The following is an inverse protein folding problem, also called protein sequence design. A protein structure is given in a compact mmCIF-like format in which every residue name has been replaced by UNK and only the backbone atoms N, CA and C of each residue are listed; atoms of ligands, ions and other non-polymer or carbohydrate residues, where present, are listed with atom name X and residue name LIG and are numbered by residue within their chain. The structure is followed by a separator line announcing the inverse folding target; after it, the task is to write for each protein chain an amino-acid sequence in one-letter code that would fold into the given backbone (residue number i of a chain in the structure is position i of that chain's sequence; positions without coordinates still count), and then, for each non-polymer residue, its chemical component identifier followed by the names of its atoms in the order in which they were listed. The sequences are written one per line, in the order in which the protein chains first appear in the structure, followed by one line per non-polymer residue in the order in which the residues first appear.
data_IF_242810223189
#
_entry.id   IF_242810223189
#
_cell.length_a   1.000
_cell.length_b   1.000
_cell.length_c   1.000
_cell.angle_alpha   90.00
_cell.angle_beta   90.00
_cell.angle_gamma   90.00
#
_symmetry.space_group_name_H-M   'P 1'
#
loop_
_entity.id
_entity.type
_entity.pdbx_description
1 polymer ?
#
# COMPACT_ATOMS: atom_id res chain seq x y z
N UNK A 1 6.62 48.66 55.77
CA UNK A 1 7.50 49.09 54.39
C UNK A 1 8.20 47.34 54.54
N UNK A 2 7.59 46.81 53.76
CA UNK A 2 8.52 45.98 52.27
C UNK A 2 7.15 45.03 52.04
N UNK A 3 7.46 44.84 50.29
CA UNK A 3 7.02 44.45 49.05
C UNK A 3 6.48 43.18 48.57
N UNK A 4 5.53 42.54 48.44
CA UNK A 4 4.55 41.47 47.99
C UNK A 4 5.49 41.37 46.37
N UNK A 5 6.27 40.65 46.31
CA UNK A 5 7.31 39.88 45.12
C UNK A 5 6.27 39.59 44.47
N UNK A 6 6.61 39.57 42.85
CA UNK A 6 5.85 39.30 41.78
C UNK A 6 6.58 37.91 41.47
N UNK A 7 5.32 36.91 41.37
CA UNK A 7 6.25 35.84 40.46
C UNK A 7 4.88 35.35 39.23
N UNK A 8 4.73 36.30 38.52
CA UNK A 8 4.30 35.49 37.30
C UNK A 8 5.23 34.11 36.53
N UNK A 9 4.05 33.59 36.60
CA UNK A 9 4.53 31.96 36.50
C UNK A 9 3.86 31.52 35.36
N UNK A 10 4.17 32.06 33.90
CA UNK A 10 3.83 31.47 32.68
C UNK A 10 2.76 29.89 32.37
N UNK A 11 2.06 30.46 32.00
CA UNK A 11 1.19 29.49 31.27
C UNK A 11 0.90 29.68 30.19
N UNK A 12 1.74 29.26 29.01
CA UNK A 12 2.18 29.45 27.50
C UNK A 12 2.91 28.30 26.80
N UNK A 13 2.56 27.30 27.27
CA UNK A 13 3.52 25.98 26.28
C UNK A 13 2.34 25.25 26.09
N UNK A 14 0.79 25.05 25.73
CA UNK A 14 0.22 23.99 25.43
C UNK A 14 -0.34 24.62 23.63
N UNK A 15 -0.41 25.68 23.09
CA UNK A 15 -0.32 26.23 22.19
C UNK A 15 0.10 25.82 20.89
N UNK A 16 1.10 25.74 21.09
CA UNK A 16 1.97 25.39 19.56
C UNK A 16 1.82 23.84 18.98
N UNK A 17 1.25 22.99 20.08
CA UNK A 17 1.13 21.83 19.37
C UNK A 17 0.21 21.47 18.60
N UNK A 18 -1.05 22.67 18.93
CA UNK A 18 -1.78 22.12 17.72
C UNK A 18 -2.24 22.54 16.39
N UNK A 19 -0.98 23.51 15.90
CA UNK A 19 -1.28 24.30 14.50
C UNK A 19 -0.36 23.23 13.46
N UNK A 20 0.44 22.03 13.83
CA UNK A 20 0.42 20.89 12.86
C UNK A 20 -0.07 20.12 12.34
N UNK A 21 -1.43 19.88 13.13
CA UNK A 21 -2.60 19.08 12.64
C UNK A 21 -3.45 19.65 11.17
N UNK A 22 -3.72 20.99 10.87
CA UNK A 22 -4.42 21.81 10.43
C UNK A 22 -4.12 21.55 9.25
N UNK A 23 -3.49 21.94 8.41
CA UNK A 23 -2.92 21.53 7.12
C UNK A 23 -3.27 20.56 6.19
N UNK A 24 -4.48 20.51 5.73
CA UNK A 24 -4.58 19.45 4.37
C UNK A 24 -3.71 19.56 3.73
N UNK A 25 -2.63 19.30 3.97
CA UNK A 25 -1.73 19.34 2.10
C UNK A 25 -2.05 18.45 1.32
N UNK A 26 -2.99 18.91 0.37
CA UNK A 26 -3.46 18.40 -0.93
C UNK A 26 -2.04 17.70 -0.98
N UNK A 27 -1.59 16.72 -0.69
CA UNK A 27 -0.44 16.16 -0.93
C UNK A 27 -0.76 15.49 -2.79
N UNK A 28 -0.04 15.94 -3.86
CA UNK A 28 -0.08 15.78 -4.82
C UNK A 28 0.68 14.53 -5.34
N UNK A 29 -0.23 13.44 -4.76
CA UNK A 29 0.10 11.75 -4.74
C UNK A 29 1.12 11.78 -6.01
N UNK A 30 0.66 12.37 -7.10
CA UNK A 30 1.07 12.25 -8.57
C UNK A 30 2.20 13.48 -9.35
N UNK A 31 3.09 13.32 -9.80
CA UNK A 31 3.62 14.14 -10.42
C UNK A 31 4.03 13.83 -11.81
N UNK A 32 3.35 14.08 -13.04
CA UNK A 32 3.24 14.00 -14.17
C UNK A 32 4.35 15.03 -15.20
N UNK A 33 5.62 14.98 -15.70
CA UNK A 33 6.26 15.40 -16.97
C UNK A 33 6.35 15.00 -17.81
N UNK A 34 5.98 15.68 -18.63
CA UNK A 34 5.83 15.16 -20.26
C UNK A 34 6.95 16.43 -21.13
N UNK A 35 7.72 15.53 -21.68
CA UNK A 35 8.58 16.60 -22.39
C UNK A 35 8.81 15.75 -23.90
N UNK A 36 8.33 16.49 -25.06
CA UNK A 36 7.66 15.68 -26.49
C UNK A 36 7.00 14.59 -26.47
N UNK A 37 7.89 12.97 -27.14
CA UNK A 37 7.09 11.86 -26.94
C UNK A 37 7.64 11.22 -26.02
N UNK A 38 8.05 11.64 -24.75
CA UNK A 38 8.34 11.09 -23.29
C UNK A 38 7.25 11.89 -22.72
N UNK A 39 6.30 10.56 -21.39
CA UNK A 39 5.83 11.15 -20.43
C UNK A 39 6.12 9.86 -19.78
N UNK A 40 6.53 11.28 -18.21
CA UNK A 40 6.71 10.11 -17.39
C UNK A 40 6.24 10.74 -15.67
N UNK A 41 4.91 9.60 -15.32
CA UNK A 41 4.46 9.71 -14.03
C UNK A 41 5.47 9.40 -12.74
N UNK A 42 5.30 9.90 -12.50
CA UNK A 42 5.95 9.71 -10.79
C UNK A 42 4.86 9.81 -9.82
N UNK A 43 4.31 8.42 -9.41
CA UNK A 43 3.18 8.96 -7.97
C UNK A 43 4.12 8.21 -6.87
N UNK A 44 2.76 7.68 -5.72
CA UNK A 44 3.52 7.07 -4.21
C UNK A 44 2.23 6.87 -3.67
N UNK A 45 2.23 6.53 -2.57
CA UNK A 45 1.42 6.32 -1.54
C UNK A 45 1.97 5.76 -0.22
N UNK A 46 1.34 6.35 0.95
CA UNK A 46 1.68 5.86 1.92
C UNK A 46 0.46 5.91 2.93
N UNK A 47 0.41 4.33 3.40
CA UNK A 47 -0.97 3.62 4.34
C UNK A 47 -0.65 3.71 5.30
N UNK A 48 -0.78 4.18 6.70
CA UNK A 48 -1.04 4.03 7.94
C UNK A 48 -1.86 3.32 8.27
N UNK A 49 -2.31 2.18 8.89
CA UNK A 49 -3.61 1.75 9.54
C UNK A 49 -3.07 1.77 11.11
N UNK A 50 -4.32 1.89 12.01
CA UNK A 50 -4.28 1.34 13.47
C UNK A 50 -5.55 0.18 13.49
N UNK A 51 -5.48 -0.60 14.24
CA UNK A 51 -6.15 -1.45 14.10
C UNK A 51 -6.36 -1.81 15.59
N UNK A 52 -7.58 -1.79 16.26
CA UNK A 52 -8.13 -2.59 17.43
C UNK A 52 -8.51 -3.88 17.49
N UNK A 53 -8.01 -4.27 18.33
CA UNK A 53 -8.40 -6.07 18.22
C UNK A 53 -8.92 -5.94 20.10
N UNK A 54 -9.81 -6.86 20.06
CA UNK A 54 -9.83 -7.09 21.55
C UNK A 54 -8.91 -8.39 22.38
N UNK A 55 -8.17 -9.13 20.87
CA UNK A 55 -7.09 -10.47 21.42
C UNK A 55 -5.68 -9.63 20.57
N UNK A 56 -4.80 -9.66 21.59
CA UNK A 56 -3.74 -9.09 21.18
C UNK A 56 -2.78 -10.26 20.15
N UNK A 57 -3.23 -11.70 20.03
CA UNK A 57 -2.69 -11.94 18.46
C UNK A 57 -3.58 -12.51 17.42
N UNK A 58 -2.94 -12.68 16.17
CA UNK A 58 -3.96 -12.93 15.40
C UNK A 58 -4.15 -14.40 15.20
N UNK A 59 -4.05 -15.67 15.92
CA UNK A 59 -4.94 -16.70 15.97
C UNK A 59 -5.10 -17.57 17.68
N UNK A 60 -6.00 -16.99 18.89
CA UNK A 60 -6.72 -17.60 19.30
C UNK A 60 -7.33 -19.28 19.47
N UNK A 61 -7.20 -20.46 19.31
CA UNK A 61 -8.12 -21.51 19.90
C UNK A 61 -8.88 -21.29 20.86
N UNK A 62 -10.02 -22.10 20.55
CA UNK A 62 -11.17 -22.09 22.44
C UNK A 62 -10.36 -22.57 23.25
N UNK A 63 -9.50 -22.15 24.10
CA UNK A 63 -9.39 -22.37 25.29
C UNK A 63 -8.14 -21.02 25.63
N UNK A 64 -8.36 -20.38 24.54
CA UNK A 64 -7.10 -19.53 24.39
C UNK A 64 -7.14 -18.76 25.89
N UNK A 65 -5.90 -17.94 25.75
CA UNK A 65 -5.31 -16.70 26.96
C UNK A 65 -5.81 -16.04 26.70
N UNK A 66 -6.35 -15.22 25.44
CA UNK A 66 -7.12 -14.35 24.96
C UNK A 66 -8.28 -13.93 25.22
N UNK A 67 -8.71 -15.00 26.42
CA UNK A 67 -10.02 -14.85 26.71
C UNK A 67 -10.28 -13.57 28.13
N UNK A 68 -8.89 -13.24 28.42
CA UNK A 68 -8.72 -12.29 30.14
C UNK A 68 -7.65 -11.00 29.38
N UNK A 69 -7.48 -10.79 28.20
CA UNK A 69 -6.55 -9.80 27.86
C UNK A 69 -7.06 -8.18 27.12
N UNK A 70 -6.46 -7.71 27.45
CA UNK A 70 -6.91 -6.14 27.39
C UNK A 70 -6.80 -5.67 25.35
N UNK A 71 -7.63 -4.86 25.46
CA UNK A 71 -8.03 -4.64 23.68
C UNK A 71 -6.38 -4.12 23.30
N UNK A 72 -5.89 -4.49 22.13
CA UNK A 72 -4.70 -4.43 21.98
C UNK A 72 -4.74 -3.23 20.91
N UNK A 73 -3.86 -2.16 20.93
CA UNK A 73 -3.78 -1.33 19.86
C UNK A 73 -2.64 -1.48 18.78
N UNK A 74 -2.99 -2.19 17.32
CA UNK A 74 -1.76 -2.38 16.59
C UNK A 74 -1.75 -1.20 15.46
N UNK A 75 -0.38 -0.29 15.59
CA UNK A 75 -0.52 0.72 14.63
C UNK A 75 0.94 0.72 13.72
N UNK A 76 0.42 0.15 12.33
CA UNK A 76 1.74 -0.28 11.18
C UNK A 76 1.48 0.49 10.00
N UNK A 77 2.52 0.67 9.80
CA UNK A 77 2.50 1.07 8.37
C UNK A 77 2.50 0.08 6.92
N UNK A 78 0.71 0.02 6.32
CA UNK A 78 -0.10 -1.29 5.55
C UNK A 78 0.88 -0.94 4.01
N UNK A 79 1.81 0.16 3.83
CA UNK A 79 1.89 0.13 2.41
C UNK A 79 2.80 1.58 2.38
N UNK A 80 3.95 1.56 1.78
CA UNK A 80 4.51 2.88 1.42
C UNK A 80 5.49 2.40 -0.23
N UNK A 81 4.75 2.71 -0.92
CA UNK A 81 5.02 2.70 -2.10
C UNK A 81 5.62 4.07 -3.30
N UNK A 82 6.21 3.80 -4.27
CA UNK A 82 6.27 5.20 -4.97
C UNK A 82 6.81 4.36 -6.28
N UNK A 83 6.38 4.67 -7.10
CA UNK A 83 6.11 4.30 -8.70
C UNK A 83 6.80 5.27 -9.88
N UNK A 84 7.73 4.90 -10.53
CA UNK A 84 7.80 5.58 -11.96
C UNK A 84 7.29 4.94 -12.81
N UNK A 85 6.47 5.30 -13.79
CA UNK A 85 6.22 5.04 -14.53
C UNK A 85 6.23 6.13 -16.16
N UNK A 86 7.04 5.76 -16.92
CA UNK A 86 7.35 6.34 -18.66
C UNK A 86 6.66 5.64 -19.25
N UNK A 87 6.38 6.30 -19.90
CA UNK A 87 5.77 6.40 -21.89
C UNK A 87 6.34 6.95 -22.65
N UNK A 88 6.66 5.92 -23.69
CA UNK A 88 7.88 6.76 -25.00
C UNK A 88 6.51 6.53 -25.89
N UNK A 89 6.54 7.48 -26.73
CA UNK A 89 5.12 7.96 -27.84
C UNK A 89 3.98 6.69 -27.46
N UNK A 90 3.47 6.14 -28.33
CA UNK A 90 1.88 5.06 -28.57
C UNK A 90 2.93 3.24 -28.16
N UNK A 91 4.30 3.26 -28.14
CA UNK A 91 4.91 2.21 -28.15
C UNK A 91 5.45 1.58 -26.98
N UNK A 92 5.93 2.65 -26.26
CA UNK A 92 6.56 1.62 -25.22
C UNK A 92 6.07 2.74 -23.86
N UNK A 93 5.71 1.55 -22.83
CA UNK A 93 5.19 1.92 -21.39
C UNK A 93 6.69 1.44 -20.19
N UNK A 94 7.03 1.62 -19.40
CA UNK A 94 7.80 1.18 -18.51
C UNK A 94 7.21 1.57 -17.09
N UNK A 95 7.25 0.33 -16.33
CA UNK A 95 6.99 0.81 -14.62
C UNK A 95 8.26 0.16 -13.64
N UNK A 96 8.39 1.26 -13.10
CA UNK A 96 8.98 0.54 -11.60
C UNK A 96 8.32 0.97 -10.38
N UNK A 97 7.93 -0.07 -9.48
CA UNK A 97 7.13 0.44 -8.25
C UNK A 97 8.15 -0.71 -7.04
N UNK A 98 9.13 0.22 -6.56
CA UNK A 98 9.57 -0.61 -4.76
C UNK A 98 8.39 -0.16 -4.23
N UNK A 99 8.36 -0.74 -3.04
CA UNK A 99 7.80 -0.53 -1.90
C UNK A 99 8.11 -0.55 -0.73
N UNK A 100 7.81 -0.23 1.24
CA UNK A 100 9.09 -0.40 1.66
C UNK A 100 7.83 -0.29 2.77
N UNK A 101 7.41 -1.90 3.10
CA UNK A 101 6.48 -2.44 3.51
C UNK A 101 6.45 -2.94 5.15
N UNK A 102 7.91 -2.50 5.33
CA UNK A 102 8.56 -2.71 6.65
C UNK A 102 9.65 -2.02 7.08
N UNK A 103 9.82 -1.35 8.14
CA UNK A 103 11.08 -0.65 8.36
C UNK A 103 12.39 -1.13 8.13
N UNK A 104 12.67 -2.20 7.73
CA UNK A 104 14.17 -2.14 7.10
C UNK A 104 14.18 -3.24 6.01
N UNK A 105 13.00 -3.25 5.51
CA UNK A 105 12.33 -4.41 4.27
C UNK A 105 11.78 -3.43 2.58
N UNK A 106 12.69 -3.85 1.84
CA UNK A 106 12.09 -3.36 0.26
C UNK A 106 12.46 -4.08 -0.66
N UNK A 107 10.74 -3.83 -0.95
CA UNK A 107 10.90 -5.57 -2.24
C UNK A 107 9.98 -4.54 -3.31
N UNK A 108 10.62 -4.86 -4.42
CA UNK A 108 9.78 -4.27 -6.04
C UNK A 108 8.74 -5.09 -6.30
N UNK A 109 7.43 -4.19 -6.19
CA UNK A 109 6.33 -4.48 -6.63
C UNK A 109 5.95 -4.78 -7.80
N UNK A 110 6.46 -4.06 -8.51
CA UNK A 110 6.16 -4.00 -10.53
C UNK A 110 7.44 -3.46 -10.86
N UNK A 111 8.40 -4.47 -11.38
CA UNK A 111 9.14 -3.70 -12.19
C UNK A 111 9.38 -4.47 -13.55
N UNK A 112 8.42 -3.90 -15.06
CA UNK A 112 8.29 -4.34 -16.47
C UNK A 112 8.10 -3.12 -17.18
N UNK A 113 8.61 -3.52 -18.76
CA UNK A 113 8.10 -3.11 -19.87
C UNK A 113 7.16 -3.65 -20.79
N UNK A 114 6.55 -2.89 -21.21
CA UNK A 114 5.34 -3.39 -22.19
C UNK A 114 5.36 -2.37 -23.61
N UNK A 115 5.58 -3.42 -24.99
CA UNK A 115 6.00 -2.29 -26.31
C UNK A 115 4.77 -2.83 -27.33
N UNK A 116 4.03 -2.20 -27.98
CA UNK A 116 2.75 -2.34 -28.57
C UNK A 116 3.26 -2.64 -30.10
N UNK A 117 3.03 -4.16 -30.33
CA UNK A 117 3.89 -4.59 -31.47
C UNK A 117 2.72 -4.27 -32.83
N UNK A 118 1.50 -3.86 -32.10
CA UNK A 118 0.43 -3.72 -33.24
C UNK A 118 -0.55 -2.93 -32.46
N UNK A 119 -1.73 -2.19 -33.04
CA UNK A 119 -2.78 -1.37 -32.23
C UNK A 119 -3.71 -1.88 -31.50
N UNK A 120 -3.76 -3.82 -31.72
CA UNK A 120 -4.35 -4.97 -31.04
C UNK A 120 -3.41 -5.45 -30.09
N UNK A 121 -2.21 -5.63 -30.39
CA UNK A 121 -1.39 -7.12 -29.32
C UNK A 121 -0.66 -5.80 -28.80
N UNK A 122 -0.19 -6.46 -27.95
CA UNK A 122 1.36 -5.65 -27.24
C UNK A 122 2.00 -6.76 -26.10
N UNK A 123 3.29 -6.90 -25.92
CA UNK A 123 3.71 -7.51 -25.47
C UNK A 123 4.78 -6.77 -24.08
N UNK A 124 3.79 -7.55 -22.77
CA UNK A 124 4.97 -7.24 -21.69
C UNK A 124 5.80 -7.98 -20.87
N UNK A 125 7.31 -7.90 -20.28
CA UNK A 125 8.24 -8.34 -19.62
C UNK A 125 8.52 -7.68 -18.63
N UNK A 126 8.91 -8.82 -17.60
CA UNK A 126 9.28 -8.14 -16.00
C UNK A 126 9.08 -8.63 -15.08
N UNK A 127 8.49 -8.22 -13.90
CA UNK A 127 8.11 -8.17 -12.64
C UNK A 127 6.92 -7.72 -12.65
N UNK A 128 5.36 -8.59 -12.58
CA UNK A 128 4.14 -8.00 -12.69
C UNK A 128 3.45 -9.08 -11.76
N UNK A 129 2.10 -8.11 -11.27
CA UNK A 129 1.35 -9.45 -11.38
C UNK A 129 0.74 -9.97 -12.23
N UNK A 130 0.01 -11.30 -12.32
CA UNK A 130 -0.47 -12.08 -13.02
C UNK A 130 -1.89 -12.30 -13.07
N UNK A 131 -2.37 -12.27 -14.93
CA UNK A 131 -4.11 -11.48 -14.64
C UNK A 131 -5.05 -12.95 -14.44
N UNK A 132 -4.51 -13.61 -13.18
CA UNK A 132 -5.46 -14.45 -12.70
C UNK A 132 -6.41 -14.27 -11.37
N UNK A 133 -6.01 -13.63 -11.15
CA UNK A 133 -7.34 -12.99 -9.79
C UNK A 133 -7.62 -11.58 -10.21
N UNK A 134 -8.72 -11.29 -10.51
CA UNK A 134 -9.45 -9.62 -11.01
C UNK A 134 -9.70 -9.17 -9.20
N UNK A 135 -9.55 -9.34 -8.43
CA UNK A 135 -9.75 -9.08 -7.04
C UNK A 135 -8.10 -8.34 -6.78
N UNK A 136 -7.30 -9.36 -7.24
CA UNK A 136 -5.87 -9.18 -6.65
C UNK A 136 -5.22 -8.08 -7.88
N UNK A 137 -5.70 -7.46 -8.72
CA UNK A 137 -5.43 -6.71 -9.92
C UNK A 137 -6.15 -5.63 -9.46
N UNK A 138 -7.30 -5.32 -9.49
CA UNK A 138 -7.91 -4.18 -8.71
C UNK A 138 -6.98 -3.47 -8.27
N UNK A 139 -6.53 -1.99 -8.26
CA UNK A 139 -5.63 -1.04 -7.83
C UNK A 139 -5.52 -1.63 -5.92
N UNK A 140 -4.86 -1.12 -5.24
CA UNK A 140 -4.86 -1.24 -4.08
C UNK A 140 -5.52 0.20 -3.35
N UNK A 141 -5.40 1.14 -4.20
CA UNK A 141 -5.75 2.39 -3.84
C UNK A 141 -7.76 2.12 -4.14
N UNK A 142 -8.38 1.85 -4.13
CA UNK A 142 -9.81 1.13 -4.23
C UNK A 142 -9.98 0.53 -2.97
N UNK A 143 -9.56 -0.21 -2.46
CA UNK A 143 -10.00 -0.74 -1.28
C UNK A 143 -9.16 -1.03 -0.10
N UNK A 144 -10.52 -0.20 0.77
CA UNK A 144 -10.30 0.45 2.05
C UNK A 144 -9.80 -0.56 3.03
N UNK A 145 -10.19 -2.31 2.99
CA UNK A 145 -9.70 -2.92 3.57
C UNK A 145 -8.73 -4.06 2.88
N UNK A 146 -8.25 -5.40 3.96
CA UNK A 146 -7.33 -6.64 2.95
C UNK A 146 -8.08 -7.02 1.90
N UNK A 147 -7.64 -7.62 1.25
CA UNK A 147 -7.79 -8.70 -0.02
C UNK A 147 -8.00 -10.19 0.42
N UNK A 148 -7.40 -10.31 1.26
CA UNK A 148 -7.95 -12.01 2.05
C UNK A 148 -8.92 -11.17 3.23
N UNK A 149 -9.53 -12.33 3.62
CA UNK A 149 -10.22 -12.41 4.71
C UNK A 149 -9.24 -13.29 5.62
N UNK A 150 -8.68 -11.91 6.90
CA UNK A 150 -7.91 -12.20 7.44
C UNK A 150 -9.21 -12.56 9.36
N UNK A 151 -8.76 -13.36 9.69
CA UNK A 151 -9.58 -13.76 10.85
C UNK A 151 -8.51 -14.23 11.36
N UNK A 152 -8.31 -13.23 13.06
CA UNK A 152 -7.13 -13.47 14.31
C UNK A 152 -7.91 -15.16 14.50
N UNK A 153 -7.28 -16.03 14.17
CA UNK A 153 -7.47 -17.57 14.66
C UNK A 153 -6.77 -18.18 13.78
N UNK A 154 -6.87 -18.07 12.57
CA UNK A 154 -6.87 -18.95 10.89
C UNK A 154 -6.23 -18.49 10.10
N UNK A 155 -5.17 -19.10 9.68
CA UNK A 155 -4.10 -19.40 8.61
C UNK A 155 -5.48 -19.33 7.73
N UNK A 156 -4.77 -17.61 6.47
CA UNK A 156 -5.62 -17.75 5.19
C UNK A 156 -5.54 -18.99 4.72
N UNK A 157 -5.24 -20.26 4.41
CA UNK A 157 -4.98 -21.19 3.83
C UNK A 157 -6.18 -21.84 4.29
N UNK A 158 -6.54 -22.06 5.24
CA UNK A 158 -7.74 -22.70 6.31
C UNK A 158 -8.84 -22.34 5.75
N UNK A 159 -8.94 -21.04 4.74
CA UNK A 159 -10.10 -20.02 4.55
C UNK A 159 -10.35 -20.39 2.94
N UNK A 160 -11.96 -21.20 2.98
CA UNK A 160 -12.58 -22.17 1.27
C UNK A 160 -12.87 -20.03 0.82
N UNK A 161 -12.13 -20.21 0.45
CA UNK A 161 -12.43 -18.10 -0.72
C UNK A 161 -11.65 -18.55 -1.88
N UNK A 162 -11.98 -17.70 -2.48
CA UNK A 162 -11.22 -17.54 -4.19
C UNK A 162 -10.08 -16.87 -3.47
N UNK A 163 -9.53 -15.78 -3.33
CA UNK A 163 -8.17 -15.14 -2.22
C UNK A 163 -7.46 -16.50 -1.69
N UNK A 164 -8.12 -17.30 -1.09
CA UNK A 164 -7.11 -18.33 -0.09
C UNK A 164 -6.83 -19.70 -0.92
N UNK A 165 -8.06 -19.81 -2.04
CA UNK A 165 -7.08 -20.54 -3.00
C UNK A 165 -5.77 -19.90 -3.52
N UNK A 166 -6.20 -18.11 -4.36
CA UNK A 166 -4.96 -17.88 -5.63
C UNK A 166 -3.47 -17.86 -4.32
N UNK A 167 -4.38 -17.12 -3.65
CA UNK A 167 -2.91 -17.22 -2.26
C UNK A 167 -2.03 -18.78 -1.87
N UNK A 168 -2.74 -19.99 -1.56
CA UNK A 168 -1.98 -20.94 -1.94
C UNK A 168 -1.23 -21.51 -2.51
N UNK A 169 -1.79 -21.25 -4.01
CA UNK A 169 -1.21 -21.78 -5.13
C UNK A 169 -0.43 -20.80 -5.56
N UNK A 170 0.17 -19.57 -5.07
CA UNK A 170 0.99 -18.88 -5.35
C UNK A 170 0.49 -18.27 -6.80
N UNK A 171 -1.12 -17.99 -7.19
CA UNK A 171 -0.97 -17.29 -8.28
C UNK A 171 -1.41 -15.89 -8.12
N UNK A 172 -1.94 -15.70 -7.29
CA UNK A 172 -1.93 -14.11 -6.78
C UNK A 172 -0.97 -13.24 -6.76
N UNK A 173 0.26 -13.90 -6.64
CA UNK A 173 1.62 -13.25 -6.74
C UNK A 173 2.11 -12.77 -7.83
N UNK A 174 3.38 -11.85 -7.53
CA UNK A 174 4.11 -11.54 -8.91
C UNK A 174 4.94 -12.43 -9.20
N UNK A 175 5.50 -12.44 -10.33
CA UNK A 175 6.26 -13.13 -11.12
C UNK A 175 6.94 -12.64 -11.75
N UNK A 176 8.21 -13.09 -12.24
CA UNK A 176 8.73 -12.87 -13.65
C UNK A 176 8.43 -13.26 -15.00
N UNK A 177 8.45 -12.95 -16.15
CA UNK A 177 7.70 -13.23 -17.26
C UNK A 177 7.78 -12.39 -18.16
N UNK A 178 6.61 -13.07 -19.18
CA UNK A 178 6.16 -12.20 -20.53
C UNK A 178 4.80 -12.68 -20.38
N UNK A 179 4.38 -12.18 -21.30
CA UNK A 179 2.79 -12.28 -21.43
C UNK A 179 2.69 -11.16 -22.89
N UNK A 180 1.36 -11.66 -23.72
CA UNK A 180 0.79 -11.22 -24.41
C UNK A 180 -0.50 -10.78 -24.37
N UNK A 181 -0.76 -9.15 -24.87
CA UNK A 181 -2.46 -9.44 -24.10
C UNK A 181 -2.58 -8.38 -25.54
N UNK A 182 -4.33 -8.67 -26.12
CA UNK A 182 -5.13 -8.52 -26.94
C UNK A 182 -5.38 -6.67 -26.60
N UNK A 183 -5.12 -5.91 -27.49
CA UNK A 183 -5.99 -4.62 -26.72
C UNK A 183 -7.60 -4.42 -27.51
N UNK A 184 -8.72 -4.36 -26.96
CA UNK A 184 -9.88 -4.19 -27.73
C UNK A 184 -10.20 -2.68 -27.62
N UNK A 185 -9.96 -2.30 -28.85
CA UNK A 185 -10.12 -0.71 -29.11
C UNK A 185 -11.89 -0.32 -28.49
#
# INVERSE_FOLDING_TARGET
MEVPGVNARVRLSCLFAAVFFAVPATSFAQVEVKAGSAEIKFSGRVQFQVETTSCTDVTPAASSACASEEPGLNMFLRRAWFSIEAKIDDRLTMKIEPDFDGVNEVSLKDAWGQYKLTPGISLKAGHFNRPFDGFFLTSSSWLPFERAVSIPGVSSSMLPSHSGFTKSFDLADRDIGFMFAGMTE
#
